data_IF_197109041877
#
_entry.id   IF_197109041877
#
_cell.length_a   1.000
_cell.length_b   1.000
_cell.length_c   1.000
_cell.angle_alpha   90.00
_cell.angle_beta   90.00
_cell.angle_gamma   90.00
#
_symmetry.space_group_name_H-M   'P 1'
#
loop_
_entity.id
_entity.type
_entity.pdbx_description
1 polymer ?
#
# COMPACT_ATOMS: atom_id res chain seq x y z
N UNK A 1 5.49 53.11 32.29
CA UNK A 1 6.55 51.97 31.85
C UNK A 1 6.04 51.11 31.84
N UNK A 2 5.61 50.59 30.49
CA UNK A 2 4.89 49.56 30.24
C UNK A 2 5.81 48.63 29.41
N UNK A 3 6.44 47.36 30.07
CA UNK A 3 7.30 46.25 28.97
C UNK A 3 6.23 45.50 28.59
N UNK A 4 6.50 45.53 27.04
CA UNK A 4 5.42 44.69 26.56
C UNK A 4 6.44 43.68 26.50
N UNK A 5 5.69 42.37 26.56
CA UNK A 5 5.74 41.00 26.69
C UNK A 5 5.91 40.23 24.87
N UNK A 6 6.94 40.44 24.22
CA UNK A 6 7.28 40.17 22.70
C UNK A 6 6.98 38.62 23.14
N UNK A 7 5.85 37.86 22.66
CA UNK A 7 5.41 36.40 22.55
C UNK A 7 6.70 35.97 21.28
N UNK A 8 7.93 35.37 21.55
CA UNK A 8 8.17 34.58 20.44
C UNK A 8 7.11 33.52 19.79
N UNK A 9 6.58 33.86 18.80
CA UNK A 9 5.61 32.28 18.46
C UNK A 9 7.06 31.39 17.42
N UNK A 10 7.39 30.44 18.04
CA UNK A 10 8.34 29.72 17.77
C UNK A 10 7.07 29.17 16.95
N UNK A 11 7.33 29.32 14.86
CA UNK A 11 7.20 28.47 13.92
C UNK A 11 7.64 27.24 13.98
N UNK A 12 6.86 25.98 14.62
CA UNK A 12 6.97 24.55 14.55
C UNK A 12 7.13 24.48 12.85
N UNK A 13 8.17 24.04 12.66
CA UNK A 13 8.36 23.64 11.12
C UNK A 13 7.95 22.09 10.62
N UNK A 14 6.55 22.02 10.52
CA UNK A 14 5.99 20.80 10.33
C UNK A 14 6.80 20.01 9.48
N UNK A 15 6.91 19.00 9.87
CA UNK A 15 7.86 17.71 9.16
C UNK A 15 6.90 17.28 7.73
N UNK A 16 7.99 17.81 6.76
CA UNK A 16 7.94 17.25 5.30
C UNK A 16 8.44 15.86 4.67
N UNK A 17 7.41 15.51 4.17
CA UNK A 17 7.73 13.98 3.64
C UNK A 17 7.97 14.21 2.25
N UNK A 18 8.82 13.65 1.35
CA UNK A 18 9.31 13.72 -0.04
C UNK A 18 9.71 12.52 -0.45
N UNK A 19 9.42 12.45 -1.63
CA UNK A 19 9.70 10.79 -2.54
C UNK A 19 9.36 10.22 -4.16
N UNK A 20 9.42 9.27 -3.99
CA UNK A 20 8.85 9.00 -5.41
C UNK A 20 8.30 7.93 -5.14
N UNK A 21 7.58 7.52 -6.37
CA UNK A 21 6.82 6.22 -6.82
C UNK A 21 7.28 5.52 -8.24
N UNK A 22 7.94 4.74 -8.58
CA UNK A 22 8.53 4.57 -9.72
C UNK A 22 8.35 2.88 -9.66
N UNK A 23 7.88 2.40 -11.07
CA UNK A 23 8.28 1.19 -11.22
C UNK A 23 9.66 0.20 -11.09
N UNK A 24 9.62 -0.85 -10.52
CA UNK A 24 11.09 -1.46 -9.69
C UNK A 24 10.78 -2.45 -10.58
N UNK A 25 11.19 -2.57 -11.67
CA UNK A 25 11.77 -3.52 -12.64
C UNK A 25 12.33 -4.81 -12.33
N UNK A 26 13.89 -4.77 -11.49
CA UNK A 26 14.18 -5.50 -10.87
C UNK A 26 13.66 -6.00 -9.70
N UNK A 27 13.24 -5.46 -8.54
CA UNK A 27 12.79 -5.98 -7.60
C UNK A 27 13.59 -5.53 -6.30
N UNK A 28 14.81 -4.52 -7.11
CA UNK A 28 15.63 -4.22 -5.98
C UNK A 28 15.36 -2.89 -4.59
N UNK A 29 13.84 -2.41 -4.42
CA UNK A 29 13.64 -1.82 -3.81
C UNK A 29 13.92 -0.63 -4.30
N UNK A 30 15.18 -0.22 -5.02
CA UNK A 30 15.83 1.09 -5.37
C UNK A 30 15.45 1.97 -6.03
N UNK A 31 15.51 3.02 -6.70
CA UNK A 31 15.14 3.36 -8.27
C UNK A 31 16.17 3.42 -8.54
N UNK A 32 16.23 3.04 -9.69
CA UNK A 32 17.66 2.74 -10.69
C UNK A 32 17.21 3.64 -12.02
N UNK A 33 18.22 4.06 -12.69
CA UNK A 33 18.41 4.82 -14.08
C UNK A 33 17.56 3.90 -14.93
N UNK A 34 16.46 4.29 -15.75
CA UNK A 34 15.93 4.00 -16.62
C UNK A 34 14.40 3.76 -16.50
N UNK A 35 14.58 3.36 -15.09
CA UNK A 35 12.96 2.90 -14.58
C UNK A 35 11.95 4.21 -14.51
N UNK A 36 10.80 3.32 -14.72
CA UNK A 36 9.66 4.16 -15.17
C UNK A 36 9.20 5.14 -13.96
N UNK A 37 8.93 6.08 -13.71
CA UNK A 37 8.50 6.92 -12.79
C UNK A 37 6.67 7.60 -12.94
N UNK A 38 6.04 7.40 -11.91
CA UNK A 38 4.72 7.41 -12.06
C UNK A 38 3.98 8.34 -11.54
N UNK A 39 3.64 9.18 -12.37
CA UNK A 39 2.49 10.53 -12.66
C UNK A 39 1.13 10.44 -11.96
N UNK A 40 1.06 11.01 -11.07
CA UNK A 40 -0.53 10.98 -10.83
C UNK A 40 -0.75 10.08 -9.84
N UNK A 41 0.14 9.89 -9.03
CA UNK A 41 -0.16 8.56 -7.91
C UNK A 41 -0.40 9.08 -6.95
N UNK A 42 -1.81 9.16 -6.13
CA UNK A 42 -2.30 9.81 -4.77
C UNK A 42 -0.89 9.15 -3.75
N UNK A 43 -0.09 9.92 -2.90
CA UNK A 43 0.10 9.96 -2.15
C UNK A 43 -0.24 10.35 -0.46
N UNK A 44 -0.57 9.84 0.54
CA UNK A 44 -1.95 10.31 2.02
C UNK A 44 -0.48 10.32 2.89
N UNK A 45 -0.43 10.98 4.36
CA UNK A 45 -1.12 10.58 5.87
C UNK A 45 -1.90 10.11 6.45
N UNK A 46 -2.89 10.33 5.71
CA UNK A 46 -4.55 9.75 6.67
C UNK A 46 -5.35 11.37 6.36
N UNK A 47 -4.23 12.83 6.52
CA UNK A 47 -5.29 14.09 6.21
C UNK A 47 -4.71 14.76 5.70
N UNK A 48 -3.57 14.59 4.77
CA UNK A 48 -3.11 15.41 3.62
C UNK A 48 -3.04 14.36 2.26
N UNK A 49 -3.67 14.58 1.31
CA UNK A 49 -3.44 13.91 -0.14
C UNK A 49 -2.69 14.94 -1.08
N UNK A 50 -1.39 14.25 -1.63
CA UNK A 50 -1.10 14.77 -2.83
C UNK A 50 -1.23 14.12 -3.83
N UNK A 51 -0.53 14.47 -5.08
CA UNK A 51 -0.33 13.57 -6.34
C UNK A 51 1.27 13.60 -6.55
N UNK A 52 1.60 12.96 -6.96
CA UNK A 52 3.09 12.83 -7.76
C UNK A 52 2.95 14.00 -9.04
N UNK A 53 4.15 14.26 -9.19
CA UNK A 53 4.27 15.12 -10.52
C UNK A 53 5.01 14.20 -11.48
N UNK A 54 5.42 14.30 -12.98
CA UNK A 54 5.64 14.12 -14.04
C UNK A 54 7.18 13.14 -13.91
N UNK A 55 7.90 13.55 -12.52
CA UNK A 55 9.01 13.18 -12.42
C UNK A 55 8.61 12.28 -11.27
N UNK A 56 7.47 11.27 -11.05
CA UNK A 56 7.13 10.68 -10.16
C UNK A 56 6.91 11.22 -8.58
N UNK A 57 7.68 12.24 -8.41
CA UNK A 57 8.26 13.16 -7.61
C UNK A 57 6.71 13.44 -6.27
N UNK A 58 7.06 13.19 -5.09
CA UNK A 58 5.80 13.92 -4.16
C UNK A 58 6.76 15.00 -3.47
N UNK A 59 5.34 16.11 -2.48
CA UNK A 59 5.71 16.54 -1.60
C UNK A 59 4.72 16.59 -0.69
N UNK A 60 4.66 16.18 0.66
CA UNK A 60 3.87 15.87 1.44
C UNK A 60 3.80 16.27 2.69
N UNK A 61 3.06 17.65 2.85
CA UNK A 61 3.02 18.54 4.52
C UNK A 61 2.76 16.76 5.52
N UNK A 62 3.30 17.19 6.32
CA UNK A 62 3.65 16.02 7.76
C UNK A 62 2.67 16.41 8.45
N UNK A 63 1.97 16.25 9.69
CA UNK A 63 1.85 15.80 10.86
C UNK A 63 1.37 15.53 11.72
N UNK A 64 2.22 15.91 13.21
CA UNK A 64 2.30 15.37 14.21
C UNK A 64 1.61 14.12 14.75
N UNK A 65 0.12 13.89 14.48
CA UNK A 65 -0.10 12.98 15.21
C UNK A 65 -0.61 11.71 14.22
N UNK A 66 -0.25 12.00 12.42
CA UNK A 66 0.10 10.97 11.84
C UNK A 66 0.86 9.72 11.77
N UNK A 67 1.41 8.76 11.34
CA UNK A 67 1.86 7.95 11.83
C UNK A 67 2.51 6.75 10.60
N UNK A 68 1.64 7.19 9.51
CA UNK A 68 2.09 6.40 8.41
C UNK A 68 1.85 7.26 6.59
N UNK A 69 2.73 6.90 6.26
CA UNK A 69 2.26 7.50 5.08
C UNK A 69 1.94 6.18 3.89
N UNK A 70 1.38 6.44 3.08
CA UNK A 70 0.27 5.00 1.89
C UNK A 70 -0.19 5.82 0.77
N UNK A 71 0.26 5.06 -0.19
CA UNK A 71 -0.44 5.42 -2.16
C UNK A 71 -1.42 4.48 -1.81
N UNK A 72 -2.57 5.20 -2.64
CA UNK A 72 -3.53 4.49 -3.96
C UNK A 72 -2.81 3.60 -4.41
N UNK A 73 -2.45 2.54 -4.80
CA UNK A 73 -1.86 1.58 -5.79
C UNK A 73 -2.68 1.83 -6.93
N UNK A 74 -1.88 2.39 -8.00
CA UNK A 74 -2.61 2.45 -9.28
C UNK A 74 -2.52 1.55 -10.46
N UNK A 75 -3.96 1.59 -11.21
CA UNK A 75 -4.37 0.48 -11.69
C UNK A 75 -3.28 -0.15 -12.84
N UNK A 76 -3.19 -0.99 -12.92
CA UNK A 76 -1.88 -2.45 -13.49
C UNK A 76 -0.50 -2.43 -12.45
N UNK A 77 -0.56 -1.50 -11.86
CA UNK A 77 0.85 -2.25 -10.89
C UNK A 77 0.09 -2.65 -9.62
N UNK A 78 0.95 -3.07 -8.73
CA UNK A 78 1.11 -3.78 -7.28
C UNK A 78 2.00 -3.69 -6.37
N UNK A 79 2.23 -3.90 -5.37
CA UNK A 79 3.43 -2.87 -4.49
C UNK A 79 3.32 -5.09 -3.63
N UNK A 80 4.84 -4.84 -3.32
CA UNK A 80 4.56 -6.38 -2.74
C UNK A 80 4.14 -6.96 -1.22
N UNK A 81 4.87 -5.78 -0.36
CA UNK A 81 4.35 -6.08 1.06
C UNK A 81 3.62 -5.16 1.61
N UNK A 82 4.06 -3.45 1.27
CA UNK A 82 3.53 -2.16 1.73
C UNK A 82 3.49 -1.38 0.78
N UNK A 83 1.68 -0.78 0.85
CA UNK A 83 1.27 0.14 0.13
C UNK A 83 1.66 1.23 1.10
N UNK A 84 2.39 1.22 2.06
CA UNK A 84 2.68 2.35 2.99
C UNK A 84 3.75 2.01 3.95
N UNK A 85 4.10 3.18 4.33
CA UNK A 85 5.21 3.03 5.13
C UNK A 85 4.96 3.56 7.04
N UNK A 86 5.49 3.07 7.96
CA UNK A 86 5.40 3.82 8.94
C UNK A 86 6.50 4.53 8.94
N UNK A 87 6.23 6.26 9.90
CA UNK A 87 6.88 7.29 9.73
C UNK A 87 7.65 6.94 10.97
N UNK A 88 9.01 7.22 10.21
CA UNK A 88 10.39 6.98 11.82
C UNK A 88 10.86 8.56 12.35
N UNK A 89 11.18 8.51 12.96
CA UNK A 89 12.05 9.56 13.55
C UNK A 89 13.19 9.68 12.53
N UNK A 90 13.40 11.25 12.57
CA UNK A 90 14.36 11.78 11.52
C UNK A 90 14.45 11.33 10.04
N UNK A 91 13.31 10.43 9.61
CA UNK A 91 13.28 9.85 7.86
C UNK A 91 12.43 11.00 7.42
N UNK A 92 12.69 11.65 5.91
CA UNK A 92 11.73 12.28 5.91
C UNK A 92 11.94 12.24 4.35
N UNK A 93 11.73 10.84 3.89
CA UNK A 93 12.33 10.36 2.64
C UNK A 93 12.05 9.15 2.21
N UNK A 94 10.32 8.80 1.28
CA UNK A 94 10.13 7.38 1.59
C UNK A 94 9.57 7.19 0.25
N UNK A 95 10.23 6.51 -0.24
CA UNK A 95 9.97 6.02 -2.10
C UNK A 95 8.96 4.62 -2.22
N UNK A 96 8.18 4.96 -3.23
CA UNK A 96 7.32 3.70 -3.12
C UNK A 96 7.22 2.93 -4.52
N UNK A 97 7.94 1.78 -4.39
CA UNK A 97 8.55 0.53 -5.45
C UNK A 97 7.27 0.10 -5.84
N UNK A 98 6.19 0.18 -7.01
CA UNK A 98 5.80 -0.85 -7.33
C UNK A 98 6.01 -1.17 -8.70
N UNK A 99 5.53 -2.24 -8.98
CA UNK A 99 5.94 -3.60 -9.76
C UNK A 99 4.20 -3.56 -11.01
N UNK A 100 4.93 -3.70 -12.09
CA UNK A 100 4.07 -4.15 -13.20
C UNK A 100 2.86 -5.28 -12.54
N UNK A 101 1.38 -5.28 -12.57
CA UNK A 101 0.26 -6.80 -12.53
C UNK A 101 -0.65 -6.35 -13.66
N UNK A 102 -0.11 -7.30 -14.82
CA UNK A 102 -0.68 -7.41 -16.19
C UNK A 102 -2.23 -8.17 -16.05
N UNK A 103 -1.82 -8.89 -14.81
CA UNK A 103 -3.32 -9.74 -14.20
C UNK A 103 -4.47 -8.85 -14.51
N UNK A 104 -5.97 -9.82 -14.73
CA UNK A 104 -6.62 -8.93 -14.49
C UNK A 104 -7.48 -8.09 -15.49
N UNK A 105 -6.94 -7.49 -16.38
CA UNK A 105 -8.10 -7.23 -17.72
C UNK A 105 -7.93 -8.18 -18.74
N UNK A 106 -9.53 -8.50 -19.22
CA UNK A 106 -9.89 -9.49 -19.21
C UNK A 106 -9.67 -8.77 -20.91
N UNK A 107 -9.87 -9.62 -22.43
CA UNK A 107 -9.90 -8.83 -23.67
C UNK A 107 -10.86 -8.07 -23.78
N UNK A 108 -11.85 -7.62 -23.63
CA UNK A 108 -13.24 -6.87 -23.77
C UNK A 108 -12.84 -5.69 -22.95
N UNK A 109 -11.82 -5.90 -22.52
CA UNK A 109 -11.47 -4.22 -21.28
C UNK A 109 -11.80 -4.36 -19.49
N UNK A 110 -12.96 -5.60 -19.82
CA UNK A 110 -13.53 -5.61 -18.04
C UNK A 110 -12.41 -6.36 -17.32
N UNK A 111 -12.63 -6.25 -16.23
CA UNK A 111 -12.26 -6.50 -14.90
C UNK A 111 -12.94 -7.72 -14.16
N UNK A 112 -12.57 -8.70 -13.70
CA UNK A 112 -12.66 -9.32 -12.44
C UNK A 112 -12.07 -9.50 -11.41
N UNK A 113 -13.03 -9.81 -10.17
CA UNK A 113 -12.51 -9.62 -8.68
C UNK A 113 -13.11 -10.49 -8.11
N UNK A 114 -12.53 -11.15 -6.69
CA UNK A 114 -12.97 -11.76 -5.87
C UNK A 114 -13.70 -11.18 -4.22
N UNK A 115 -14.12 -11.22 -3.91
CA UNK A 115 -15.18 -10.69 -3.05
C UNK A 115 -15.13 -11.81 -2.25
N UNK A 116 -14.29 -12.01 -0.88
CA UNK A 116 -13.61 -12.80 0.15
C UNK A 116 -14.55 -12.42 1.57
N UNK A 117 -15.31 -12.90 2.50
CA UNK A 117 -14.83 -12.92 3.93
C UNK A 117 -15.39 -13.70 5.18
N UNK A 118 -15.34 -13.56 6.12
CA UNK A 118 -15.24 -14.21 7.24
C UNK A 118 -14.37 -15.85 7.48
N UNK A 119 -13.39 -15.34 7.09
CA UNK A 119 -12.34 -16.60 7.07
C UNK A 119 -12.03 -17.12 8.09
N UNK A 120 -12.07 -16.47 9.28
CA UNK A 120 -11.87 -16.50 10.86
C UNK A 120 -10.87 -17.40 11.09
N UNK A 121 -9.25 -17.41 10.40
CA UNK A 121 -8.05 -18.09 10.32
C UNK A 121 -7.61 -18.23 11.83
N UNK A 122 -7.96 -19.40 12.33
CA UNK A 122 -6.67 -19.73 13.59
C UNK A 122 -5.48 -20.44 13.68
N UNK A 123 -5.04 -20.40 12.11
CA UNK A 123 -3.94 -21.67 12.34
C UNK A 123 -4.12 -21.88 10.75
N UNK A 124 -2.22 -22.21 10.28
CA UNK A 124 -2.07 -22.38 9.17
C UNK A 124 -3.04 -24.07 8.63
N UNK A 125 -2.94 -24.21 9.87
CA UNK A 125 -3.22 -25.85 9.46
C UNK A 125 -4.77 -26.05 8.88
N UNK A 126 -4.86 -26.94 7.95
CA UNK A 126 -6.42 -26.79 7.28
C UNK A 126 -6.80 -25.59 6.32
N UNK A 127 -5.43 -24.06 6.14
CA UNK A 127 -6.16 -23.68 5.51
C UNK A 127 -5.17 -23.02 4.79
N UNK A 128 -4.08 -23.75 4.29
CA UNK A 128 -3.40 -23.88 3.20
C UNK A 128 -3.79 -24.42 1.53
N UNK A 129 -4.71 -25.39 1.74
CA UNK A 129 -5.04 -25.87 0.53
C UNK A 129 -5.81 -24.53 -0.19
N UNK A 130 -7.06 -24.13 0.78
CA UNK A 130 -7.85 -23.14 0.03
C UNK A 130 -7.24 -22.09 -0.40
N UNK A 131 -5.75 -21.70 0.30
CA UNK A 131 -5.32 -20.26 -0.13
C UNK A 131 -4.76 -21.15 -1.11
N UNK A 132 -4.02 -22.05 -1.43
CA UNK A 132 -3.12 -22.27 -2.67
C UNK A 132 -4.18 -22.42 -3.62
N UNK A 133 -5.45 -23.15 -3.39
CA UNK A 133 -6.55 -22.95 -4.41
C UNK A 133 -7.15 -21.52 -5.40
N UNK A 134 -6.81 -20.49 -4.19
CA UNK A 134 -7.86 -19.18 -4.45
C UNK A 134 -6.24 -18.35 -5.44
N UNK A 135 -5.62 -18.90 -4.86
CA UNK A 135 -4.18 -18.16 -6.08
C UNK A 135 -4.22 -18.96 -7.72
N UNK A 136 -4.05 -19.81 -7.62
CA UNK A 136 -4.29 -20.71 -8.86
C UNK A 136 -5.58 -20.49 -9.63
N UNK A 137 -6.81 -20.16 -8.93
CA UNK A 137 -7.94 -19.70 -9.54
C UNK A 137 -7.88 -18.19 -10.17
N UNK A 138 -7.15 -17.26 -9.32
CA UNK A 138 -6.73 -16.13 -9.15
C UNK A 138 -5.52 -15.99 -10.77
N UNK A 139 -4.67 -16.61 -10.69
CA UNK A 139 -3.97 -16.63 -11.83
C UNK A 139 -4.69 -17.05 -13.08
N UNK A 140 -5.35 -18.54 -13.01
CA UNK A 140 -5.85 -19.01 -14.39
C UNK A 140 -7.55 -17.81 -15.01
N UNK A 141 -8.11 -17.52 -14.14
CA UNK A 141 -9.01 -16.62 -14.15
C UNK A 141 -8.37 -15.14 -14.34
N UNK A 142 -7.51 -14.79 -14.35
CA UNK A 142 -6.91 -13.45 -14.53
C UNK A 142 -7.74 -12.70 -13.63
N UNK A 143 -7.82 -12.54 -12.22
CA UNK A 143 -7.93 -11.90 -11.08
C UNK A 143 -7.90 -10.31 -11.07
N UNK A 144 -7.95 -9.32 -11.04
CA UNK A 144 -7.43 -8.36 -10.90
C UNK A 144 -7.12 -8.11 -9.28
N UNK A 145 -8.17 -8.29 -9.20
CA UNK A 145 -7.75 -8.11 -7.84
C UNK A 145 -8.69 -9.03 -6.54
N UNK A 146 -8.44 -9.07 -4.88
CA UNK A 146 -9.38 -9.95 -4.09
C UNK A 146 -9.46 -8.72 -3.29
N UNK A 147 -10.85 -8.73 -2.90
CA UNK A 147 -11.14 -7.86 -1.12
C UNK A 147 -11.53 -8.58 -0.32
N UNK A 148 -11.09 -8.73 0.70
CA UNK A 148 -11.15 -9.12 2.18
C UNK A 148 -12.35 -8.23 2.56
N UNK A 149 -13.76 -8.49 2.77
CA UNK A 149 -14.41 -7.43 3.83
C UNK A 149 -14.22 -7.37 4.88
N UNK A 150 -13.83 -8.30 5.69
CA UNK A 150 -13.45 -8.54 7.36
C UNK A 150 -13.69 -9.63 8.20
N UNK A 151 -13.85 -9.81 9.23
CA UNK A 151 -13.40 -11.22 9.74
C UNK A 151 -12.44 -12.18 9.71
N UNK A 152 -11.43 -11.45 9.51
CA UNK A 152 -10.42 -11.79 8.29
C UNK A 152 -9.89 -13.24 9.63
N UNK A 153 -9.53 -13.13 10.49
CA UNK A 153 -8.92 -14.13 11.55
C UNK A 153 -9.31 -13.50 13.26
N UNK A 154 -9.04 -15.05 14.14
CA UNK A 154 -8.58 -14.57 15.23
C UNK A 154 -7.65 -13.55 15.67
N UNK A 155 -7.74 -13.15 16.77
CA UNK A 155 -6.41 -12.61 17.47
C UNK A 155 -5.06 -13.82 17.50
N UNK A 156 -5.46 -14.60 17.73
CA UNK A 156 -4.32 -16.00 17.80
C UNK A 156 -4.06 -16.39 16.29
N UNK A 157 -5.12 -16.02 15.53
CA UNK A 157 -4.31 -16.46 13.71
C UNK A 157 -4.16 -14.88 13.01
N UNK A 158 -4.06 -14.22 13.40
CA UNK A 158 -3.02 -12.74 12.97
C UNK A 158 -2.37 -13.16 12.39
N UNK A 159 -0.99 -13.70 13.06
CA UNK A 159 0.19 -14.14 11.76
C UNK A 159 -0.07 -15.33 10.91
N UNK A 160 -0.51 -16.21 11.15
CA UNK A 160 -1.13 -17.17 10.13
C UNK A 160 -1.92 -16.53 9.18
N UNK A 161 -2.81 -15.32 9.38
CA UNK A 161 -3.63 -15.27 8.00
C UNK A 161 -2.43 -14.21 7.38
N UNK A 162 -1.77 -13.86 7.94
CA UNK A 162 -0.28 -12.88 7.35
C UNK A 162 0.37 -13.68 6.37
N UNK A 163 0.77 -15.05 6.95
CA UNK A 163 1.74 -15.71 6.02
C UNK A 163 0.97 -16.54 4.72
N UNK A 164 -0.30 -16.18 5.27
CA UNK A 164 -1.46 -17.18 4.37
C UNK A 164 -1.67 -16.65 2.89
N UNK A 165 -2.06 -15.54 3.20
CA UNK A 165 -2.81 -14.28 2.40
C UNK A 165 -2.63 -13.20 2.33
N UNK A 166 -1.59 -12.92 1.19
CA UNK A 166 -1.00 -11.11 1.29
C UNK A 166 -0.63 -11.17 -0.12
N UNK A 167 -0.66 -9.87 -0.50
CA UNK A 167 -0.27 -9.63 -2.13
C UNK A 167 0.69 -10.76 -2.87
N UNK A 168 1.95 -10.31 -1.99
CA UNK A 168 2.95 -11.58 -2.42
C UNK A 168 2.73 -12.55 -2.75
N UNK A 169 2.34 -13.35 -1.85
CA UNK A 169 1.87 -15.01 -2.07
C UNK A 169 1.14 -15.17 -3.19
N UNK A 170 0.17 -13.83 -3.45
CA UNK A 170 -0.84 -14.00 -4.49
C UNK A 170 -0.66 -13.52 -5.90
N UNK A 171 0.68 -13.74 -6.04
CA UNK A 171 1.64 -13.22 -7.61
C UNK A 171 1.13 -12.34 -7.94
N UNK A 172 0.27 -12.02 -8.92
CA UNK A 172 0.02 -10.16 -9.81
C UNK A 172 -1.35 -10.27 -9.42
N UNK A 173 -2.21 -10.93 -8.12
CA UNK A 173 -2.99 -10.73 -7.43
C UNK A 173 -3.07 -9.71 -6.44
N UNK A 174 -3.51 -8.30 -6.75
CA UNK A 174 -3.42 -7.31 -5.41
C UNK A 174 -4.55 -7.86 -4.76
N UNK A 175 -4.36 -7.78 -3.19
CA UNK A 175 -5.20 -8.50 -2.20
C UNK A 175 -5.34 -6.81 -0.85
N UNK A 176 -6.88 -6.51 -0.84
CA UNK A 176 -7.20 -5.50 -0.38
C UNK A 176 -7.97 -5.76 1.07
N UNK A 177 -7.76 -5.54 2.25
CA UNK A 177 -8.51 -5.75 3.23
C UNK A 177 -9.14 -4.64 4.18
N UNK A 178 -10.52 -4.86 4.42
CA UNK A 178 -11.26 -4.37 5.28
C UNK A 178 -11.07 -5.06 6.65
N UNK A 179 -11.40 -4.18 7.71
CA UNK A 179 -11.05 -4.85 9.12
C UNK A 179 -13.06 -4.89 9.22
N UNK A 180 -12.76 -6.52 9.81
CA UNK A 180 -14.18 -6.96 10.46
C UNK A 180 -14.13 -6.19 11.94
N UNK A 181 -15.62 -6.77 12.44
CA UNK A 181 -15.88 -6.50 13.36
C UNK A 181 -14.70 -7.53 15.07
#
# INVERSE_FOLDING_TARGET
>A
MAIGLLGSMTLQAMAQYTGKVFVDENRNGLLDEGEKRLHRVSVSDGLNVVQTDSNGAYQLPGHSRMHFLFITTPSGYKTDNAYYYRIENGRTEYDFPVYPCYGGIQADGSHRFIHISDTEIRGKEGNQAWVDNLRDYSANEKIAFIVHTGDICYESGLNSHIGLLNTALMEDTQVFYGIGN
#
